data_IF_010682412862
#
_entry.id   IF_010682412862
#
_cell.length_a   1.000
_cell.length_b   1.000
_cell.length_c   1.000
_cell.angle_alpha   90.00
_cell.angle_beta   90.00
_cell.angle_gamma   90.00
#
_symmetry.space_group_name_H-M   'P 1'
#
loop_
_entity.id
_entity.type
_entity.pdbx_description
1 polymer ?
#
# COMPACT_ATOMS: atom_id res chain seq x y z
N UNK A 1 11.50 -33.42 -33.89
CA UNK A 1 11.27 -32.76 -33.01
C UNK A 1 12.57 -31.48 -32.58
N UNK A 2 12.67 -29.97 -33.39
CA UNK A 2 13.17 -29.20 -31.72
C UNK A 2 12.14 -28.75 -31.07
N UNK A 3 12.01 -28.17 -29.88
CA UNK A 3 11.25 -27.96 -28.97
C UNK A 3 11.89 -26.26 -29.28
N UNK A 4 11.34 -25.07 -29.78
CA UNK A 4 11.95 -24.37 -29.55
C UNK A 4 11.34 -23.39 -28.06
N UNK A 5 12.22 -23.57 -27.55
CA UNK A 5 11.63 -23.00 -26.51
C UNK A 5 11.84 -20.85 -26.24
N UNK A 6 10.88 -20.42 -26.02
CA UNK A 6 10.24 -19.09 -26.52
C UNK A 6 10.58 -18.80 -24.64
N UNK A 7 12.07 -18.73 -24.20
CA UNK A 7 11.97 -17.28 -23.07
C UNK A 7 12.32 -15.90 -23.93
N UNK A 8 10.70 -15.40 -23.79
CA UNK A 8 10.40 -14.01 -24.40
C UNK A 8 11.12 -13.31 -23.29
N UNK A 9 12.00 -12.13 -23.39
CA UNK A 9 12.42 -11.60 -21.93
C UNK A 9 11.66 -10.59 -21.59
N UNK A 10 12.13 -11.43 -19.99
CA UNK A 10 11.75 -10.48 -18.66
C UNK A 10 12.05 -9.43 -18.65
N UNK A 11 11.32 -8.29 -20.03
CA UNK A 11 11.96 -6.85 -19.91
C UNK A 11 11.70 -7.00 -18.31
N UNK A 12 13.26 -6.73 -17.32
CA UNK A 12 12.50 -6.22 -16.02
C UNK A 12 12.84 -4.43 -15.87
N UNK A 13 11.47 -4.31 -16.18
CA UNK A 13 10.96 -2.57 -16.45
C UNK A 13 11.76 -2.25 -14.91
N UNK A 14 12.54 -1.25 -14.76
CA UNK A 14 13.05 -0.93 -13.23
C UNK A 14 12.30 0.52 -13.22
N UNK A 15 11.43 0.69 -12.59
CA UNK A 15 10.97 2.13 -11.91
C UNK A 15 11.74 2.99 -11.39
N UNK A 16 12.08 3.93 -11.79
CA UNK A 16 12.79 4.71 -10.95
C UNK A 16 11.77 6.20 -10.19
N UNK A 17 11.98 6.41 -8.91
CA UNK A 17 11.11 7.26 -7.98
C UNK A 17 11.72 8.22 -7.52
N UNK A 18 11.31 9.32 -7.27
CA UNK A 18 12.51 10.22 -6.62
C UNK A 18 11.81 10.45 -5.20
N UNK A 19 12.81 10.89 -4.57
CA UNK A 19 12.86 10.40 -3.17
C UNK A 19 13.48 11.96 -2.30
N UNK A 20 12.59 12.13 -1.41
CA UNK A 20 13.05 13.02 -0.32
C UNK A 20 13.10 12.55 0.91
N UNK A 21 14.13 12.15 2.02
CA UNK A 21 13.94 11.77 3.23
C UNK A 21 14.70 12.85 4.23
N UNK A 22 13.86 13.47 4.75
CA UNK A 22 13.48 14.55 6.21
C UNK A 22 13.84 13.46 7.92
N UNK A 23 13.36 12.57 7.75
CA UNK A 23 14.06 11.59 8.47
C UNK A 23 15.22 11.44 8.99
N UNK A 24 15.62 11.00 10.15
CA UNK A 24 16.76 10.04 10.43
C UNK A 24 17.03 9.01 9.99
N UNK A 25 15.96 8.17 9.77
CA UNK A 25 15.48 6.63 9.68
C UNK A 25 15.83 6.37 7.87
N UNK A 26 16.52 5.19 7.32
CA UNK A 26 17.27 4.83 6.28
C UNK A 26 16.28 4.86 5.46
N UNK A 27 16.26 5.36 3.86
CA UNK A 27 15.44 4.63 2.82
C UNK A 27 14.36 3.17 3.08
N UNK A 28 13.70 3.31 2.75
CA UNK A 28 12.69 1.98 2.48
C UNK A 28 13.84 1.03 1.61
N UNK A 29 13.91 0.01 1.71
CA UNK A 29 13.88 -1.17 1.35
C UNK A 29 13.47 -2.80 1.05
N UNK A 30 13.75 -2.76 0.08
CA UNK A 30 12.91 -4.12 -0.35
C UNK A 30 13.82 -5.75 0.22
N UNK A 31 13.29 -5.32 1.40
CA UNK A 31 14.28 -6.73 2.22
C UNK A 31 14.33 -8.38 1.86
N UNK A 32 13.55 -8.96 0.89
CA UNK A 32 14.32 -9.86 -0.12
C UNK A 32 14.23 -9.40 -1.58
N UNK A 33 14.77 -10.04 -2.33
CA UNK A 33 14.39 -10.33 -3.76
C UNK A 33 13.02 -10.10 -4.42
N UNK A 34 12.13 -11.17 -3.65
CA UNK A 34 10.89 -11.15 -4.27
C UNK A 34 9.49 -10.69 -3.27
N UNK A 35 10.24 -9.30 -2.62
CA UNK A 35 9.56 -8.64 -1.62
C UNK A 35 8.66 -7.39 -2.62
N UNK A 36 7.54 -7.76 -3.17
CA UNK A 36 6.67 -7.01 -3.46
C UNK A 36 6.51 -5.25 -2.77
N UNK A 37 6.84 -5.32 -1.75
CA UNK A 37 6.93 -3.58 -0.95
C UNK A 37 8.41 -3.49 -0.08
N UNK A 38 8.45 -1.93 0.57
CA UNK A 38 9.58 -1.76 1.47
C UNK A 38 8.78 -1.26 2.45
N UNK A 39 9.77 -1.51 3.60
CA UNK A 39 8.72 -1.40 5.05
C UNK A 39 9.30 0.38 5.20
N UNK A 40 8.06 0.69 5.66
CA UNK A 40 8.14 2.52 6.19
C UNK A 40 8.61 2.23 7.32
N UNK A 41 8.85 3.19 7.86
CA UNK A 41 8.97 3.30 9.25
C UNK A 41 7.98 4.87 9.79
N UNK A 42 7.80 4.79 11.16
CA UNK A 42 7.64 5.84 11.78
C UNK A 42 8.52 6.71 12.44
N UNK A 43 8.14 8.17 11.97
CA UNK A 43 9.02 8.99 12.21
C UNK A 43 8.47 9.96 13.20
N UNK A 44 9.46 9.67 14.27
CA UNK A 44 8.59 10.52 16.05
C UNK A 44 9.61 11.12 16.59
N UNK A 45 8.81 12.31 17.14
CA UNK A 45 9.91 12.96 18.32
C UNK A 45 9.45 12.29 19.47
N UNK A 46 8.59 11.77 19.59
CA UNK A 46 8.21 10.40 21.21
C UNK A 46 7.45 9.85 20.73
N UNK A 47 7.27 8.67 21.45
CA UNK A 47 6.51 6.81 21.02
C UNK A 47 4.59 7.99 21.59
N UNK A 48 4.09 6.91 20.34
CA UNK A 48 2.37 6.81 20.41
C UNK A 48 2.04 6.15 20.96
N UNK A 49 1.13 6.01 21.80
CA UNK A 49 0.46 4.95 22.34
C UNK A 49 -1.34 4.91 21.77
N UNK A 50 -1.31 3.89 20.61
CA UNK A 50 -2.97 3.90 20.66
C UNK A 50 -3.58 2.71 21.07
N UNK A 51 -4.72 3.40 22.26
CA UNK A 51 -5.83 2.67 22.60
C UNK A 51 -6.66 1.68 21.85
N UNK A 52 -7.63 0.96 22.26
CA UNK A 52 -8.48 0.24 21.90
C UNK A 52 -9.18 1.29 20.68
N UNK A 53 -9.67 0.89 19.38
CA UNK A 53 -10.66 2.19 18.25
C UNK A 53 -9.92 3.11 18.08
N UNK A 54 -8.76 3.47 18.97
CA UNK A 54 -8.02 5.03 18.17
C UNK A 54 -7.38 4.46 16.70
N UNK A 55 -6.94 5.79 16.17
CA UNK A 55 -6.43 6.10 15.51
C UNK A 55 -5.26 6.98 15.13
N UNK A 56 -4.23 7.30 14.29
CA UNK A 56 -3.47 8.13 14.45
C UNK A 56 -2.96 8.44 13.18
N UNK A 57 -2.57 9.54 12.34
CA UNK A 57 -1.71 9.77 11.39
C UNK A 57 -0.21 10.07 11.88
N UNK A 58 0.61 8.80 11.30
CA UNK A 58 1.98 8.62 11.61
C UNK A 58 2.79 9.42 10.95
N UNK A 59 3.84 10.29 10.64
CA UNK A 59 4.56 10.77 9.92
C UNK A 59 5.95 9.43 9.52
N UNK A 60 6.26 9.75 8.33
CA UNK A 60 7.47 8.98 7.96
C UNK A 60 8.50 9.95 7.65
N UNK A 61 8.80 11.36 6.84
CA UNK A 61 9.80 12.33 6.77
C UNK A 61 10.10 12.29 5.18
N UNK A 62 9.17 10.70 4.69
CA UNK A 62 9.42 10.80 3.29
C UNK A 62 8.80 11.47 2.29
N UNK A 63 8.73 11.74 1.01
CA UNK A 63 8.13 12.56 -0.20
C UNK A 63 8.71 12.04 -1.53
N UNK A 64 8.21 11.55 -2.10
CA UNK A 64 8.12 11.44 -3.52
C UNK A 64 7.60 12.08 -4.60
N UNK A 65 8.35 11.95 -6.23
CA UNK A 65 8.12 12.16 -7.24
C UNK A 65 7.39 10.42 -8.10
N UNK A 66 6.43 10.34 -8.17
CA UNK A 66 5.96 9.01 -8.62
C UNK A 66 5.92 9.44 -10.10
N UNK A 67 6.51 8.65 -11.08
CA UNK A 67 6.20 8.71 -12.15
C UNK A 67 4.33 8.25 -12.59
N UNK A 68 3.84 8.97 -13.52
CA UNK A 68 2.33 8.63 -14.33
C UNK A 68 2.36 7.84 -14.59
N UNK A 69 1.10 7.34 -14.54
CA UNK A 69 0.44 6.23 -14.68
C UNK A 69 0.98 5.15 -13.77
N UNK A 70 1.75 5.32 -12.34
CA UNK A 70 1.85 4.65 -11.49
C UNK A 70 1.32 5.16 -10.26
N UNK A 71 0.72 4.48 -9.16
CA UNK A 71 0.53 4.83 -8.08
C UNK A 71 1.30 4.37 -6.78
N UNK A 72 1.60 4.89 -5.47
CA UNK A 72 2.21 3.95 -4.69
C UNK A 72 0.90 3.68 -3.53
N UNK A 73 1.04 2.15 -3.12
CA UNK A 73 -0.13 1.84 -2.03
C UNK A 73 0.68 1.53 -0.95
N UNK A 74 -0.02 1.91 0.40
CA UNK A 74 0.20 1.59 1.49
C UNK A 74 -0.29 1.17 2.05
N UNK A 75 0.37 -0.01 2.46
CA UNK A 75 -0.21 -1.51 3.02
C UNK A 75 0.31 -2.06 4.21
N UNK A 76 -1.08 -2.85 5.67
CA UNK A 76 -0.46 -3.23 6.28
C UNK A 76 0.72 -4.38 6.42
N UNK A 77 1.42 -4.30 7.39
CA UNK A 77 2.17 -5.39 7.71
C UNK A 77 1.40 -6.17 8.58
N UNK A 78 1.34 -8.28 7.40
CA UNK A 78 1.11 -9.00 7.94
C UNK A 78 1.20 -9.24 9.73
N UNK A 79 2.42 -9.14 9.72
CA UNK A 79 2.98 -9.05 11.81
C UNK A 79 1.99 -8.67 12.33
N UNK A 80 2.49 -6.86 12.47
CA UNK A 80 1.33 -6.25 13.15
C UNK A 80 -0.52 -6.55 13.02
N UNK A 81 -0.87 -6.74 11.78
CA UNK A 81 -2.21 -6.70 11.63
C UNK A 81 -2.57 -8.21 12.77
N UNK A 82 -2.15 -9.04 12.41
CA UNK A 82 -1.96 -10.63 12.92
C UNK A 82 -1.89 -10.31 14.50
N UNK A 83 -1.12 -10.18 15.12
CA UNK A 83 -0.35 -10.13 16.48
C UNK A 83 -0.90 -8.88 17.18
N UNK A 84 -1.07 -7.60 16.48
CA UNK A 84 -1.01 -6.64 17.37
C UNK A 84 -2.72 -5.97 16.99
N UNK A 85 -3.58 -6.71 16.27
CA UNK A 85 -4.54 -5.61 15.58
C UNK A 85 -4.43 -4.57 15.01
N UNK A 86 -3.36 -4.11 14.33
CA UNK A 86 -2.63 -3.10 13.76
C UNK A 86 -2.99 -3.09 12.44
N UNK A 87 -3.81 -2.05 11.70
CA UNK A 87 -4.06 -2.18 10.39
C UNK A 87 -3.77 -0.28 9.83
N UNK A 88 -3.98 -0.34 8.98
CA UNK A 88 -4.00 1.14 7.78
C UNK A 88 -5.43 1.17 7.41
N UNK A 89 -5.95 2.11 8.21
CA UNK A 89 -7.31 2.50 8.31
C UNK A 89 -7.86 2.49 6.90
N UNK A 90 -7.29 3.16 5.80
CA UNK A 90 -7.61 3.46 4.61
C UNK A 90 -7.17 2.62 3.62
N UNK A 91 -6.54 1.20 3.77
CA UNK A 91 -5.76 0.24 3.47
C UNK A 91 -6.54 -0.31 2.40
N UNK A 92 -5.78 -0.48 0.78
CA UNK A 92 -5.06 0.43 0.67
C UNK A 92 -4.61 1.73 0.52
N UNK A 93 -3.94 2.03 1.34
CA UNK A 93 -3.65 3.84 1.41
C UNK A 93 -2.92 4.21 -0.29
N UNK A 94 -3.91 5.17 -1.33
CA UNK A 94 -3.36 5.73 -2.29
C UNK A 94 -2.54 6.71 -1.92
N UNK A 95 -1.11 6.53 -2.62
CA UNK A 95 -0.17 7.82 -3.06
C UNK A 95 -0.49 8.66 -4.96
N UNK A 96 -1.04 9.14 -4.82
CA UNK A 96 -0.84 9.85 -6.25
C UNK A 96 0.10 10.41 -7.11
N UNK A 97 0.61 9.93 -8.38
CA UNK A 97 1.60 10.76 -8.96
C UNK A 97 2.35 12.02 -8.71
N UNK A 98 0.88 12.62 -8.31
CA UNK A 98 1.23 14.61 -8.31
C UNK A 98 1.27 14.68 -6.76
N UNK A 99 0.98 13.93 -5.54
CA UNK A 99 1.38 13.89 -4.75
C UNK A 99 3.04 14.44 -4.42
N UNK A 100 3.21 15.51 -3.48
CA UNK A 100 4.62 15.77 -3.73
C UNK A 100 4.55 16.23 -2.04
N UNK A 101 3.79 15.87 -1.00
CA UNK A 101 3.47 16.45 0.07
C UNK A 101 4.09 14.78 1.54
N UNK A 102 4.38 14.94 2.39
CA UNK A 102 4.73 14.06 3.53
C UNK A 102 4.17 12.86 3.42
N UNK A 103 4.23 11.66 3.33
CA UNK A 103 3.87 10.45 3.43
C UNK A 103 3.52 10.63 4.56
N UNK A 104 2.37 10.35 4.89
CA UNK A 104 1.39 9.37 5.90
C UNK A 104 0.92 8.20 6.27
N UNK A 105 1.11 7.45 7.10
CA UNK A 105 0.59 5.99 7.49
C UNK A 105 -0.60 6.25 8.80
N UNK A 106 -1.94 6.13 8.06
CA UNK A 106 -3.53 6.25 9.09
C UNK A 106 -3.58 5.02 9.87
N UNK A 107 -2.89 4.76 10.80
CA UNK A 107 -2.74 3.60 11.66
C UNK A 107 -4.22 3.49 12.58
N UNK A 108 -4.81 2.46 12.85
CA UNK A 108 -5.32 2.11 13.57
C UNK A 108 -5.69 0.88 14.69
N UNK A 109 -5.77 0.80 15.48
CA UNK A 109 -6.04 -0.57 16.37
C UNK A 109 -7.40 -0.89 17.01
N UNK A 110 -7.71 -2.04 16.35
CA UNK A 110 -8.50 -3.07 16.01
C UNK A 110 -8.88 -4.06 17.24
N UNK A 111 -7.24 -3.84 17.84
CA UNK A 111 -7.24 -4.65 19.33
C UNK A 111 -7.85 -4.52 20.59
N UNK A 112 -7.75 -5.31 21.24
CA UNK A 112 -8.82 -5.24 22.84
C UNK A 112 -7.42 -4.30 23.88
N UNK A 113 -5.90 -4.27 22.92
CA UNK A 113 -4.93 -4.16 23.87
C UNK A 113 -4.22 -2.64 23.69
N UNK A 114 -4.30 -2.19 24.38
CA UNK A 114 -2.89 -0.89 23.83
C UNK A 114 -1.79 -1.32 23.53
N UNK A 115 -1.32 -0.78 22.37
CA UNK A 115 -0.20 -0.87 20.91
C UNK A 115 0.55 0.66 21.14
N UNK A 116 2.11 0.79 21.95
CA UNK A 116 2.72 1.85 21.51
C UNK A 116 3.65 1.76 20.35
N UNK A 117 3.75 2.79 19.36
CA UNK A 117 4.70 3.09 18.37
C UNK A 117 5.67 3.52 18.33
N UNK A 118 7.15 3.03 18.58
CA UNK A 118 8.42 3.81 18.87
C UNK A 118 8.51 4.30 17.40
N UNK A 119 9.78 5.20 17.86
CA UNK A 119 10.34 5.78 16.75
C UNK A 119 11.16 4.43 15.76
N UNK A 120 11.43 4.68 14.33
CA UNK A 120 12.15 3.96 13.80
C UNK A 120 11.47 2.55 13.35
N UNK A 121 10.44 2.51 13.89
CA UNK A 121 9.64 0.93 14.00
C UNK A 121 8.75 0.86 12.68
N UNK A 122 9.00 -0.28 11.71
CA UNK A 122 8.14 -0.33 10.55
C UNK A 122 6.66 -0.62 10.88
N UNK A 123 5.82 0.05 10.75
CA UNK A 123 4.53 0.52 10.79
C UNK A 123 3.67 -0.11 9.23
N UNK A 124 4.00 0.23 8.28
CA UNK A 124 3.19 -0.12 7.19
C UNK A 124 4.61 -0.83 5.68
N UNK A 125 4.06 -1.20 4.54
CA UNK A 125 4.49 -1.48 3.58
C UNK A 125 4.21 -0.56 2.38
N UNK A 126 5.20 -0.16 1.37
CA UNK A 126 4.48 0.59 0.24
C UNK A 126 4.87 -0.30 -0.93
N UNK A 127 3.57 -0.61 -1.76
CA UNK A 127 3.65 -1.29 -2.98
C UNK A 127 3.93 -0.16 -4.35
N UNK A 128 4.73 -0.43 -5.31
CA UNK A 128 3.97 0.67 -6.54
C UNK A 128 3.57 -0.17 -7.35
N UNK A 129 2.25 0.28 -7.85
CA UNK A 129 1.20 -0.27 -8.89
C UNK A 129 0.71 0.69 -9.86
N UNK A 130 0.84 -0.36 -11.08
CA UNK A 130 0.29 0.68 -12.43
C UNK A 130 -1.36 0.62 -12.34
N UNK A 131 -1.85 1.76 -12.64
CA UNK A 131 -2.94 1.86 -13.09
C UNK A 131 -3.35 2.68 -14.28
N UNK A 132 -5.09 2.69 -14.87
CA UNK A 132 -4.78 2.57 -16.20
C UNK A 132 -6.26 4.45 -15.27
N UNK A 133 -6.00 5.07 -16.34
CA UNK A 133 -7.00 6.12 -16.60
C UNK A 133 -8.63 6.43 -17.53
N UNK A 134 -9.36 5.86 -16.75
CA UNK A 134 -10.61 5.59 -17.64
C UNK A 134 -11.40 6.94 -18.14
N UNK A 135 -11.90 6.52 -19.23
CA UNK A 135 -12.61 7.97 -19.69
C UNK A 135 -14.23 6.80 -19.44
N UNK A 136 -14.95 7.91 -18.85
CA UNK A 136 -16.27 7.19 -18.42
C UNK A 136 -17.53 7.94 -19.77
N UNK A 137 -18.13 7.00 -20.39
CA UNK A 137 -19.14 7.59 -20.54
C UNK A 137 -20.58 7.23 -20.48
N UNK A 138 -21.81 7.94 -19.92
CA UNK A 138 -22.87 7.79 -19.81
C UNK A 138 -23.78 7.18 -20.60
N UNK A 139 -24.49 5.94 -20.35
CA UNK A 139 -25.71 5.50 -21.18
C UNK A 139 -26.80 5.27 -20.07
N UNK A 140 -28.03 5.07 -20.70
CA UNK A 140 -29.32 4.88 -20.04
C UNK A 140 -29.48 2.97 -19.46
N UNK A 141 -28.55 2.19 -20.50
CA UNK A 141 -28.55 1.01 -20.12
C UNK A 141 -27.20 0.29 -20.23
N UNK A 142 -27.25 -0.92 -19.95
CA UNK A 142 -25.57 -1.87 -20.03
C UNK A 142 -26.12 -3.14 -20.46
N UNK A 143 -25.39 -3.55 -21.07
CA UNK A 143 -25.04 -5.15 -21.93
C UNK A 143 -25.31 -6.23 -20.50
N UNK A 144 -25.74 -6.98 -21.40
CA UNK A 144 -26.46 -8.36 -20.49
C UNK A 144 -25.28 -9.09 -20.12
N UNK A 145 -25.02 -9.68 -18.68
CA UNK A 145 -23.96 -10.32 -18.72
C UNK A 145 -24.03 -11.91 -17.58
N UNK A 146 -23.17 -12.51 -18.16
CA UNK A 146 -23.91 -13.73 -16.68
C UNK A 146 -23.90 -14.07 -15.35
N UNK A 147 -23.31 -12.57 -15.16
CA UNK A 147 -23.32 -12.07 -13.17
C UNK A 147 -24.30 -11.20 -13.59
N UNK A 148 -25.08 -10.17 -14.49
CA UNK A 148 -25.88 -9.42 -14.06
C UNK A 148 -25.67 -8.89 -12.53
N UNK A 149 -26.35 -8.45 -12.10
CA UNK A 149 -26.81 -7.49 -11.20
C UNK A 149 -26.51 -8.49 -9.60
N UNK A 150 -25.90 -9.39 -9.64
CA UNK A 150 -25.48 -10.15 -8.64
C UNK A 150 -24.13 -9.79 -7.62
N UNK A 151 -24.01 -9.27 -6.45
CA UNK A 151 -23.35 -9.09 -5.33
C UNK A 151 -22.83 -10.02 -4.38
N UNK A 152 -22.27 -9.20 -3.52
CA UNK A 152 -22.06 -9.84 -1.88
C UNK A 152 -22.52 -11.49 -1.78
N UNK A 153 -21.83 -12.08 -2.50
CA UNK A 153 -21.85 -13.27 -2.20
C UNK A 153 -22.67 -14.28 -2.46
N UNK A 154 -23.08 -13.99 -4.00
CA UNK A 154 -23.95 -14.73 -4.57
C UNK A 154 -23.67 -15.75 -5.46
N UNK A 155 -22.50 -16.13 -5.39
CA UNK A 155 -21.69 -17.40 -5.64
C UNK A 155 -21.72 -18.86 -4.15
N UNK A 156 -21.78 -17.87 -3.58
CA UNK A 156 -21.24 -18.99 -1.95
C UNK A 156 -22.48 -19.80 -1.63
N UNK A 157 -22.28 -20.79 -1.98
CA UNK A 157 -22.85 -22.44 -1.42
C UNK A 157 -22.03 -22.28 -0.15
N UNK A 158 -22.59 -22.41 0.84
CA UNK A 158 -22.12 -22.57 2.50
C UNK A 158 -20.92 -23.32 2.79
#
# INVERSE_FOLDING_TARGET
MPFNHFYKDVILVSMTVKIINNSHHPLPEYQTEDAAGMDLRAFLEAPVTLLPLERTLIKTGLFLEIPKGHEAQIRPRSGLAFKHGITVLNSPGTIDADYRGEIGVLLVNLSNTPFTIEDGERIAQLVFAKYESATLTQVEVLEDSQRGSGGFGSTGKK
#
